data_IF_229053521322
#
_entry.id   IF_229053521322
#
_cell.length_a   1.000
_cell.length_b   1.000
_cell.length_c   1.000
_cell.angle_alpha   90.00
_cell.angle_beta   90.00
_cell.angle_gamma   90.00
#
_symmetry.space_group_name_H-M   'P 1'
#
loop_
_entity.id
_entity.type
_entity.pdbx_description
1 polymer ?
#
# COMPACT_ATOMS: atom_id res chain seq x y z
N UNK A 1 16.11 -16.53 12.39
CA UNK A 1 14.80 -16.75 11.66
C UNK A 1 14.92 -15.36 10.42
N UNK A 2 15.38 -15.33 9.28
CA UNK A 2 15.05 -14.28 8.36
C UNK A 2 14.09 -14.46 7.82
N UNK A 3 13.16 -13.53 7.79
CA UNK A 3 11.78 -13.63 7.07
C UNK A 3 11.94 -13.12 5.79
N UNK A 4 12.04 -13.23 4.77
CA UNK A 4 12.52 -12.64 3.33
C UNK A 4 10.82 -12.34 3.20
N UNK A 5 10.82 -10.94 3.63
CA UNK A 5 9.78 -10.67 3.06
C UNK A 5 9.34 -10.82 1.10
N UNK A 6 8.16 -11.42 1.36
CA UNK A 6 8.20 -12.32 0.06
C UNK A 6 8.46 -11.67 -1.71
N UNK A 7 9.41 -10.21 -1.85
CA UNK A 7 9.80 -10.22 -2.68
C UNK A 7 11.50 -10.03 -3.02
N UNK A 8 11.73 -9.39 -1.75
CA UNK A 8 13.12 -8.86 -1.71
C UNK A 8 13.09 -7.31 -2.29
N UNK A 9 14.36 -7.07 -2.51
CA UNK A 9 14.38 -5.49 -1.97
C UNK A 9 14.57 -5.64 -3.73
N UNK A 10 14.03 -4.34 -4.17
CA UNK A 10 13.82 -3.71 -5.89
C UNK A 10 14.44 -2.43 -5.78
N UNK A 11 15.45 -2.45 -6.72
CA UNK A 11 15.94 -1.35 -7.39
C UNK A 11 15.10 -0.83 -8.21
N UNK A 12 14.98 0.74 -7.55
CA UNK A 12 14.49 2.02 -7.91
C UNK A 12 15.10 2.15 -9.30
N UNK A 13 14.27 2.53 -10.81
CA UNK A 13 14.84 2.49 -12.25
C UNK A 13 15.84 4.26 -11.54
N UNK A 14 16.38 4.51 -12.64
CA UNK A 14 16.97 6.18 -12.86
C UNK A 14 15.46 6.98 -12.99
N UNK A 15 14.26 6.78 -13.21
CA UNK A 15 13.09 7.68 -13.41
C UNK A 15 12.36 7.38 -11.61
N UNK A 16 12.92 6.75 -10.71
CA UNK A 16 12.15 6.64 -9.09
C UNK A 16 10.73 5.74 -9.49
N UNK A 17 11.24 4.29 -10.72
CA UNK A 17 10.00 3.67 -10.51
C UNK A 17 10.29 2.26 -9.82
N UNK A 18 9.52 1.79 -9.36
CA UNK A 18 9.67 0.45 -8.87
C UNK A 18 9.05 -0.08 -10.09
N UNK A 19 9.43 -1.46 -10.12
CA UNK A 19 8.80 -2.94 -11.20
C UNK A 19 8.33 -3.55 -9.89
N UNK A 20 6.38 -3.45 -10.28
CA UNK A 20 5.65 -4.27 -9.42
C UNK A 20 5.61 -5.53 -9.91
N UNK A 21 6.33 -6.53 -9.38
CA UNK A 21 5.89 -8.41 -10.02
C UNK A 21 4.41 -8.63 -10.37
N UNK A 22 4.57 -9.42 -11.77
CA UNK A 22 3.34 -9.48 -12.49
C UNK A 22 1.99 -9.86 -11.32
N UNK A 23 2.60 -11.17 -10.53
CA UNK A 23 1.80 -11.98 -9.64
C UNK A 23 1.32 -11.52 -8.13
N UNK A 24 1.71 -9.81 -8.19
CA UNK A 24 0.95 -9.55 -7.12
C UNK A 24 -0.03 -8.62 -8.02
N UNK A 25 0.53 -7.56 -9.30
CA UNK A 25 -0.74 -7.10 -10.08
C UNK A 25 -2.04 -8.14 -10.33
N UNK A 26 -1.47 -9.33 -10.58
CA UNK A 26 -2.63 -10.19 -10.94
C UNK A 26 -3.51 -10.49 -9.88
N UNK A 27 -2.83 -10.85 -8.36
CA UNK A 27 -3.68 -10.50 -7.56
C UNK A 27 -4.64 -9.78 -6.60
N UNK A 28 -4.10 -8.47 -7.36
CA UNK A 28 -4.68 -6.96 -7.04
C UNK A 28 -6.00 -6.60 -8.35
N UNK A 29 -5.64 -7.65 -9.24
CA UNK A 29 -6.71 -7.59 -10.46
C UNK A 29 -6.73 -6.01 -11.18
N UNK A 30 -5.28 -5.32 -11.38
CA UNK A 30 -4.35 -4.46 -11.70
C UNK A 30 -4.04 -4.66 -13.13
N UNK A 31 -4.15 -3.95 -14.11
CA UNK A 31 -3.13 -3.94 -15.17
C UNK A 31 -2.71 -2.95 -15.64
N UNK A 32 -1.95 -2.81 -16.66
CA UNK A 32 -1.10 -1.23 -16.79
C UNK A 32 -2.49 -0.21 -17.83
N UNK A 33 -2.11 0.89 -16.99
CA UNK A 33 -3.12 1.98 -17.38
C UNK A 33 -3.62 2.34 -16.29
N UNK A 34 -3.95 0.88 -15.05
CA UNK A 34 -4.85 1.83 -14.06
C UNK A 34 -4.39 2.66 -12.76
N UNK A 35 -5.30 3.10 -12.49
CA UNK A 35 -5.11 4.18 -11.42
C UNK A 35 -4.59 3.49 -9.74
N UNK A 36 -4.00 4.19 -9.20
CA UNK A 36 -3.38 3.56 -7.67
C UNK A 36 -3.01 4.95 -7.16
N UNK A 37 -3.15 4.73 -5.90
CA UNK A 37 -2.53 5.76 -5.23
C UNK A 37 -1.68 5.62 -3.94
N UNK A 38 -0.65 6.69 -3.58
CA UNK A 38 0.71 6.12 -2.91
C UNK A 38 0.05 6.66 -1.45
N UNK A 39 0.40 5.75 -0.54
CA UNK A 39 0.17 6.46 0.82
C UNK A 39 1.49 5.82 1.52
N UNK A 40 1.90 7.17 2.37
CA UNK A 40 3.23 6.78 3.11
C UNK A 40 2.39 6.57 4.83
N UNK A 41 3.19 5.49 5.29
CA UNK A 41 2.67 5.03 6.98
C UNK A 41 3.95 5.37 7.40
N UNK A 42 4.37 6.08 8.09
CA UNK A 42 5.39 6.54 8.68
C UNK A 42 5.98 5.97 10.24
N UNK A 43 4.81 5.11 10.79
CA UNK A 43 4.96 3.86 11.47
C UNK A 43 5.68 3.02 11.26
N UNK A 44 5.33 2.56 9.98
CA UNK A 44 5.88 1.48 9.72
C UNK A 44 7.01 1.69 8.82
N UNK A 45 7.06 3.18 8.45
CA UNK A 45 8.57 3.38 7.34
C UNK A 45 7.92 2.90 5.93
N UNK A 46 6.27 2.90 5.08
CA UNK A 46 6.68 1.93 4.26
C UNK A 46 5.26 2.72 3.20
N UNK A 47 5.73 2.34 2.16
CA UNK A 47 4.93 3.26 0.87
C UNK A 47 4.14 1.90 0.41
N UNK A 48 2.55 2.22 1.34
CA UNK A 48 1.22 1.45 0.46
C UNK A 48 0.78 1.81 -0.90
N UNK A 49 0.90 1.11 -1.79
CA UNK A 49 0.40 1.10 -3.33
C UNK A 49 -1.40 0.60 -3.29
N UNK A 50 -2.41 1.64 -3.30
CA UNK A 50 -3.46 1.14 -3.15
C UNK A 50 -4.70 1.71 -4.59
N UNK A 51 -5.14 0.31 -5.09
CA UNK A 51 -6.02 0.58 -6.02
C UNK A 51 -6.90 1.44 -5.77
N UNK A 52 -7.33 2.33 -6.81
CA UNK A 52 -8.25 3.72 -6.59
C UNK A 52 -9.61 3.35 -6.28
N UNK A 53 -10.39 2.00 -6.85
CA UNK A 53 -11.45 1.76 -6.00
C UNK A 53 -11.84 1.05 -4.72
N UNK A 54 -10.28 1.20 -4.21
CA UNK A 54 -10.41 0.86 -2.95
C UNK A 54 -9.87 1.65 -1.56
N UNK A 55 -9.56 2.92 -2.14
CA UNK A 55 -8.98 3.84 -1.24
C UNK A 55 -9.60 3.97 -0.16
N UNK A 56 -11.13 4.51 -0.29
CA UNK A 56 -12.13 4.56 0.28
C UNK A 56 -12.73 3.92 1.69
N UNK A 57 -12.43 2.34 1.05
CA UNK A 57 -12.52 1.31 2.16
C UNK A 57 -11.14 1.72 3.09
N UNK A 58 -10.13 1.58 2.67
CA UNK A 58 -9.01 1.93 3.04
C UNK A 58 -8.55 2.76 4.25
N UNK A 59 -9.02 3.90 3.89
CA UNK A 59 -8.90 4.99 4.59
C UNK A 59 -10.21 5.20 5.44
N UNK A 60 -11.20 4.38 5.64
CA UNK A 60 -12.31 4.21 6.98
C UNK A 60 -11.49 3.42 7.86
N UNK A 61 -11.06 2.36 7.10
CA UNK A 61 -10.32 1.35 8.48
C UNK A 61 -9.26 2.10 8.87
N UNK A 62 -8.69 2.82 8.45
CA UNK A 62 -7.35 3.87 9.35
C UNK A 62 -7.48 5.06 9.75
N UNK A 63 -9.27 5.98 9.51
CA UNK A 63 -10.06 6.80 10.68
C UNK A 63 -10.23 5.63 11.78
N UNK A 64 -10.93 4.76 11.50
CA UNK A 64 -11.68 3.76 12.46
C UNK A 64 -10.59 3.45 13.80
N UNK A 65 -9.43 4.24 14.15
CA UNK A 65 -8.78 4.00 15.18
C UNK A 65 -8.77 4.93 16.05
N UNK A 66 -9.74 4.84 16.63
CA UNK A 66 -10.31 5.57 18.27
C UNK A 66 -11.26 6.69 17.89
N UNK A 67 -12.38 6.57 18.53
CA UNK A 67 -13.07 7.68 19.65
C UNK A 67 -13.18 6.91 21.20
N UNK A 68 -12.10 7.24 21.78
CA UNK A 68 -12.34 7.02 23.40
C UNK A 68 -13.56 7.78 23.69
N UNK A 69 -14.67 7.68 24.01
CA UNK A 69 -15.70 8.42 24.72
C UNK A 69 -14.55 9.35 25.62
N UNK A 70 -15.09 10.71 25.35
CA UNK A 70 -15.85 11.86 26.26
C UNK A 70 -16.74 12.20 26.52
N UNK A 71 -17.41 11.18 27.47
CA UNK A 71 -18.81 11.43 27.89
C UNK A 71 -18.28 11.63 29.20
N UNK A 72 -18.29 13.07 30.27
CA UNK A 72 -18.16 12.77 31.50
C UNK A 72 -18.77 14.62 31.59
#
# INVERSE_FOLDING_TARGET
MTLSAPHGPHLLTLRRQVTVPKALLDRLGLGAGDAVHFLFDDDRQQILLVPSDRLAALVGDLAGGNPTKERA
#
